data_IF_186090582968
#
_entry.id   IF_186090582968
#
_cell.length_a   1.000
_cell.length_b   1.000
_cell.length_c   1.000
_cell.angle_alpha   90.00
_cell.angle_beta   90.00
_cell.angle_gamma   90.00
#
_symmetry.space_group_name_H-M   'P 1'
#
loop_
_entity.id
_entity.type
_entity.pdbx_description
1 polymer ?
#
# COMPACT_ATOMS: atom_id res chain seq x y z
N UNK A 1 -12.39 -16.13 -8.70
CA UNK A 1 -13.79 -15.86 -7.99
C UNK A 1 -13.25 -15.53 -6.31
N UNK A 2 -13.41 -14.53 -5.45
CA UNK A 2 -12.96 -14.67 -4.33
C UNK A 2 -13.85 -14.83 -3.46
N UNK A 3 -13.93 -15.87 -2.52
CA UNK A 3 -15.52 -16.44 -1.51
C UNK A 3 -14.71 -16.30 0.27
N UNK A 4 -15.96 -15.93 0.36
CA UNK A 4 -16.28 -16.23 1.92
C UNK A 4 -17.43 -17.01 1.94
N UNK A 5 -17.36 -18.25 2.59
CA UNK A 5 -17.80 -19.28 3.20
C UNK A 5 -18.89 -19.53 1.96
N UNK A 6 -18.46 -19.38 0.34
CA UNK A 6 -18.93 -19.90 -0.49
C UNK A 6 -19.49 -18.73 -1.24
N UNK A 7 -19.81 -17.34 -0.61
CA UNK A 7 -20.63 -16.13 -0.69
C UNK A 7 -19.18 -15.13 -1.63
N UNK A 8 -19.62 -14.72 -3.20
CA UNK A 8 -18.49 -13.26 -2.88
C UNK A 8 -18.34 -12.44 -2.05
N UNK A 9 -17.03 -12.12 -2.55
CA UNK A 9 -16.63 -10.89 -1.76
C UNK A 9 -15.95 -9.64 -2.77
N UNK A 10 -16.66 -8.25 -2.22
CA UNK A 10 -15.69 -7.72 -3.00
C UNK A 10 -14.27 -7.16 -2.38
N UNK A 11 -13.02 -6.92 -3.14
CA UNK A 11 -11.79 -6.89 -2.59
C UNK A 11 -11.39 -5.53 -3.40
N UNK A 12 -11.74 -4.29 -1.80
CA UNK A 12 -11.28 -3.28 -1.94
C UNK A 12 -9.73 -2.98 -1.63
N UNK A 13 -8.78 -2.47 -3.17
CA UNK A 13 -7.66 -1.83 -2.62
C UNK A 13 -7.43 0.13 -2.44
N UNK A 14 -6.80 0.41 -1.26
CA UNK A 14 -6.80 1.67 -0.84
C UNK A 14 -5.06 1.77 -0.33
N UNK A 15 -4.60 2.90 -1.08
CA UNK A 15 -3.40 3.09 -0.45
C UNK A 15 -3.34 4.77 0.82
N UNK A 16 -2.83 4.67 1.55
CA UNK A 16 -2.63 5.85 2.59
C UNK A 16 -1.24 5.89 2.51
N UNK A 17 -0.86 7.58 2.79
CA UNK A 17 0.24 7.81 2.99
C UNK A 17 0.53 9.07 4.20
N UNK A 18 1.34 8.34 5.14
CA UNK A 18 1.52 9.10 6.17
C UNK A 18 2.65 9.91 6.35
N UNK A 19 2.79 11.23 6.89
CA UNK A 19 3.50 11.71 6.67
C UNK A 19 4.78 11.79 8.17
N UNK A 20 6.21 10.96 7.61
CA UNK A 20 7.40 10.66 8.74
C UNK A 20 8.19 11.84 8.47
N UNK A 21 8.72 12.15 9.95
CA UNK A 21 9.47 13.18 10.47
C UNK A 21 10.98 12.53 10.68
N UNK A 22 12.15 13.01 10.52
CA UNK A 22 13.36 11.84 10.32
C UNK A 22 14.07 11.45 8.84
N UNK A 23 14.81 10.83 9.18
CA UNK A 23 15.89 9.74 8.35
C UNK A 23 15.82 8.65 8.18
N UNK A 24 15.36 7.70 9.11
CA UNK A 24 15.83 6.60 10.22
C UNK A 24 14.46 5.28 9.81
N UNK A 25 13.41 5.81 9.25
CA UNK A 25 12.54 4.99 8.85
C UNK A 25 12.21 4.34 7.69
N UNK A 26 12.61 2.90 7.13
CA UNK A 26 12.51 2.08 6.01
C UNK A 26 11.69 2.46 4.93
N UNK A 27 11.94 2.53 3.96
CA UNK A 27 10.50 2.53 2.35
C UNK A 27 10.14 4.26 2.91
N UNK A 28 10.55 5.07 3.15
CA UNK A 28 10.28 6.76 3.38
C UNK A 28 11.02 7.19 2.11
N UNK A 29 9.85 7.81 1.17
CA UNK A 29 10.22 8.66 -0.06
C UNK A 29 9.44 9.93 0.02
N UNK A 30 10.21 10.66 -0.74
CA UNK A 30 9.90 12.62 -0.81
C UNK A 30 8.84 12.38 -1.96
N UNK A 31 7.41 12.19 -1.49
CA UNK A 31 6.08 12.47 -2.74
C UNK A 31 5.32 13.37 -2.41
N UNK A 32 4.38 13.71 -3.22
CA UNK A 32 2.89 14.66 -2.92
C UNK A 32 2.28 14.20 -2.28
N UNK A 33 1.50 14.70 -0.37
CA UNK A 33 0.59 14.55 -0.03
C UNK A 33 -0.65 15.27 -0.22
N UNK A 34 -1.44 14.71 -0.59
CA UNK A 34 -2.89 15.87 -1.16
C UNK A 34 -3.12 16.46 -0.09
N UNK A 35 -3.40 15.63 1.06
CA UNK A 35 -4.24 16.23 2.08
C UNK A 35 -3.48 17.79 2.85
N UNK A 36 -1.97 17.67 2.80
CA UNK A 36 -1.29 19.28 2.90
C UNK A 36 -0.81 19.81 1.69
N UNK A 37 -1.02 19.51 0.60
CA UNK A 37 -0.82 20.01 -0.58
C UNK A 37 1.17 20.42 -0.55
N UNK A 38 1.11 19.43 -0.55
CA UNK A 38 2.55 19.93 -0.68
C UNK A 38 3.77 18.46 -0.56
N UNK A 39 4.62 18.25 -1.02
CA UNK A 39 5.70 17.59 -1.25
C UNK A 39 6.89 17.28 0.51
N UNK A 40 6.56 15.86 1.08
CA UNK A 40 7.06 15.47 1.97
C UNK A 40 7.56 14.19 2.21
N UNK A 41 8.45 13.63 3.29
CA UNK A 41 8.58 11.94 4.05
C UNK A 41 7.88 11.73 3.95
N UNK A 42 6.92 10.83 3.06
CA UNK A 42 5.62 9.81 3.08
C UNK A 42 5.91 8.20 2.96
N UNK A 43 5.62 7.47 4.54
CA UNK A 43 5.72 6.13 3.76
C UNK A 43 4.25 6.03 3.60
N UNK A 44 4.01 5.06 2.60
CA UNK A 44 2.88 4.64 2.07
C UNK A 44 2.69 2.79 2.45
N UNK A 45 1.16 2.90 2.80
CA UNK A 45 0.79 1.61 2.97
C UNK A 45 -0.49 1.47 2.11
N UNK A 46 -0.41 0.27 1.36
CA UNK A 46 -1.40 -0.36 0.61
C UNK A 46 -1.91 -1.48 1.22
N UNK A 47 -3.08 -1.20 1.33
CA UNK A 47 -4.27 -2.33 2.16
C UNK A 47 -5.31 -3.31 1.14
N UNK A 48 -6.09 -4.39 1.32
CA UNK A 48 -6.77 -4.71 1.00
C UNK A 48 -7.94 -4.88 2.22
N UNK A 49 -9.04 -4.66 2.02
CA UNK A 49 -10.45 -4.91 2.42
C UNK A 49 -11.43 -6.12 1.55
N UNK A 50 -11.75 -7.21 2.27
CA UNK A 50 -12.63 -7.33 1.98
C UNK A 50 -14.42 -6.82 2.58
N UNK A 51 -14.93 -6.41 1.55
CA UNK A 51 -16.16 -5.79 1.57
C UNK A 51 -17.58 -7.42 1.25
N UNK A 52 -18.19 -7.39 2.52
CA UNK A 52 -19.33 -8.50 2.32
C UNK A 52 -20.27 -7.70 2.99
N UNK A 53 -21.38 -8.02 2.63
CA UNK A 53 -22.80 -7.29 3.04
C UNK A 53 -22.71 -6.41 3.75
N UNK A 54 -21.90 -5.44 3.20
CA UNK A 54 -22.14 -3.81 3.81
C UNK A 54 -20.69 -4.08 4.71
N UNK A 55 -20.20 -4.98 5.31
CA UNK A 55 -18.97 -5.01 5.94
C UNK A 55 -17.99 -4.74 5.71
N UNK A 56 -16.95 -4.23 5.88
CA UNK A 56 -15.20 -4.01 5.75
C UNK A 56 -14.95 -4.83 6.32
N UNK A 57 -13.88 -5.67 6.16
CA UNK A 57 -12.99 -6.68 7.20
C UNK A 57 -11.77 -6.59 6.76
N UNK A 58 -10.34 -6.40 6.83
CA UNK A 58 -8.94 -6.48 6.88
C UNK A 58 -8.57 -7.85 6.25
N UNK A 59 -7.94 -7.88 5.57
CA UNK A 59 -7.43 -8.98 4.24
C UNK A 59 -6.12 -8.84 5.05
N UNK A 60 -5.27 -7.97 4.11
CA UNK A 60 -3.53 -7.44 3.98
C UNK A 60 -3.18 -5.88 4.52
N UNK A 61 -2.21 -5.80 4.78
CA UNK A 61 -1.70 -4.92 4.54
C UNK A 61 -0.23 -4.65 4.38
N UNK A 62 0.44 -3.86 3.15
CA UNK A 62 1.81 -4.11 3.12
C UNK A 62 2.42 -2.64 3.30
N UNK A 63 3.57 -2.26 3.35
CA UNK A 63 4.62 -1.32 2.75
C UNK A 63 4.80 -0.91 1.72
N UNK A 64 4.45 0.16 0.62
CA UNK A 64 5.36 0.33 -0.50
C UNK A 64 6.36 0.23 -0.52
N UNK A 65 7.43 -0.27 -1.08
CA UNK A 65 8.38 -0.45 -1.06
C UNK A 65 9.13 0.63 -2.16
N UNK A 66 9.54 1.76 -2.86
CA UNK A 66 9.86 2.28 -3.54
C UNK A 66 11.32 1.67 -4.05
N UNK A 67 11.81 1.72 -5.16
CA UNK A 67 12.83 0.98 -5.69
C UNK A 67 14.03 1.62 -5.32
N UNK A 68 14.19 3.14 -5.19
CA UNK A 68 15.29 3.10 -4.29
C UNK A 68 15.81 2.94 -2.82
N UNK A 69 14.72 2.43 -2.08
CA UNK A 69 14.65 1.87 -0.64
C UNK A 69 15.03 0.25 -0.81
N UNK A 70 14.85 -0.19 -1.66
CA UNK A 70 15.05 -1.94 -2.05
C UNK A 70 16.19 -2.35 -1.55
N UNK A 71 16.86 -3.64 -0.87
CA UNK A 71 18.01 -3.89 -0.69
C UNK A 71 18.60 -4.78 -1.97
N UNK A 72 19.67 -5.03 -1.63
CA UNK A 72 20.91 -5.46 -3.08
C UNK A 72 19.83 -6.83 -2.83
N UNK A 73 19.54 -7.63 -4.34
CA UNK A 73 18.48 -8.77 -4.44
C UNK A 73 17.31 -8.29 -4.42
N UNK A 74 16.87 -7.86 -3.48
CA UNK A 74 15.12 -7.30 -3.96
C UNK A 74 14.46 -6.90 -4.90
N UNK A 75 13.95 -7.52 -5.75
CA UNK A 75 12.80 -7.39 -6.41
C UNK A 75 11.43 -6.29 -6.94
N UNK A 76 12.10 -4.95 -7.57
CA UNK A 76 11.16 -4.37 -7.82
C UNK A 76 9.63 -4.88 -8.64
N UNK A 77 8.78 -5.07 -7.11
CA UNK A 77 7.61 -5.32 -8.15
C UNK A 77 6.44 -4.45 -8.12
N UNK A 78 7.00 -2.88 -8.09
CA UNK A 78 6.25 -1.50 -8.02
C UNK A 78 5.53 -1.54 -9.70
N UNK A 79 6.30 -1.96 -10.65
CA UNK A 79 5.26 -2.19 -11.76
C UNK A 79 4.60 -3.44 -12.11
N UNK A 80 4.04 -3.46 -12.97
CA UNK A 80 3.41 -4.73 -13.67
C UNK A 80 4.52 -5.40 -14.53
N UNK A 81 4.75 -6.73 -14.04
CA UNK A 81 5.37 -7.41 -14.78
C UNK A 81 4.71 -8.34 -15.75
N UNK A 82 5.85 -7.86 -17.08
CA UNK A 82 5.39 -8.89 -18.34
C UNK A 82 5.34 -10.44 -17.93
N UNK A 83 4.05 -10.83 -18.02
CA UNK A 83 3.80 -12.43 -18.80
C UNK A 83 4.49 -13.00 -19.22
#
# INVERSE_FOLDING_TARGET
>A
MNLVNGEEIMIMIDETGDKKKGKTTDYVKRKYIGNLGKIENVIVAVTAYGLFRGMTFPLIAEVYKPRERLKEGDNDKSKPQKE
#
